data_IF_376044587816
#
_entry.id   IF_376044587816
#
_cell.length_a   1.000
_cell.length_b   1.000
_cell.length_c   1.000
_cell.angle_alpha   90.00
_cell.angle_beta   90.00
_cell.angle_gamma   90.00
#
_symmetry.space_group_name_H-M   'P 1'
#
loop_
_entity.id
_entity.type
_entity.pdbx_description
1 polymer ?
#
# COMPACT_ATOMS: atom_id res chain seq x y z
N UNK A 1 6.75 14.49 -6.18
CA UNK A 1 5.66 14.26 -5.81
C UNK A 1 5.54 13.17 -6.00
N UNK A 2 4.92 12.23 -4.74
CA UNK A 2 4.50 10.65 -5.06
C UNK A 2 3.50 10.45 -4.75
N UNK A 3 2.37 9.56 -5.92
CA UNK A 3 1.48 9.33 -5.22
C UNK A 3 0.92 7.70 -4.72
N UNK A 4 0.47 7.95 -3.40
CA UNK A 4 0.63 6.87 -2.18
C UNK A 4 0.05 5.65 -2.58
N UNK A 5 0.46 4.88 -3.12
CA UNK A 5 -0.53 3.75 -3.34
C UNK A 5 -0.66 3.02 -1.93
N UNK A 6 -2.25 2.49 -1.78
CA UNK A 6 -2.14 1.63 -1.20
C UNK A 6 -1.75 0.68 -1.50
N UNK A 7 -1.49 -0.27 -0.32
CA UNK A 7 -0.27 -1.70 -0.03
C UNK A 7 -0.98 -2.37 1.15
N UNK A 8 -1.10 -3.39 0.80
CA UNK A 8 -1.37 -4.78 1.82
C UNK A 8 -0.26 -5.49 2.84
N UNK A 9 -0.68 -5.61 4.26
CA UNK A 9 0.21 -6.36 4.79
C UNK A 9 -0.19 -7.86 4.80
N UNK A 10 0.63 -8.45 3.98
CA UNK A 10 1.25 -10.05 3.96
C UNK A 10 1.63 -10.81 4.56
N UNK A 11 2.48 -10.09 5.40
CA UNK A 11 3.28 -10.83 6.87
C UNK A 11 3.92 -9.40 8.34
N UNK A 12 4.03 -9.82 9.35
CA UNK A 12 4.12 -8.71 10.26
C UNK A 12 5.30 -9.57 11.26
N UNK A 13 6.41 -8.70 11.38
CA UNK A 13 7.47 -9.12 12.10
C UNK A 13 7.64 -8.24 13.39
N UNK A 14 7.06 -8.94 14.41
CA UNK A 14 7.01 -8.23 15.79
C UNK A 14 8.67 -7.72 16.20
N UNK A 15 9.50 -8.51 16.36
CA UNK A 15 10.66 -8.92 17.00
C UNK A 15 11.56 -7.51 16.06
N UNK A 16 11.46 -7.48 14.87
CA UNK A 16 12.12 -6.61 14.01
C UNK A 16 11.21 -5.40 13.91
N UNK A 17 9.88 -5.31 14.73
CA UNK A 17 8.90 -3.82 14.34
C UNK A 17 9.13 -3.75 12.56
N UNK A 18 8.68 -4.83 12.19
CA UNK A 18 8.77 -4.43 10.19
C UNK A 18 7.44 -5.08 9.70
N UNK A 19 6.85 -4.68 8.94
CA UNK A 19 5.67 -5.28 8.16
C UNK A 19 6.52 -5.51 6.64
N UNK A 20 5.97 -6.81 6.24
CA UNK A 20 5.87 -7.24 4.63
C UNK A 20 4.55 -6.57 3.91
N UNK A 21 4.33 -6.00 2.79
CA UNK A 21 3.61 -5.10 2.48
C UNK A 21 3.52 -5.46 0.93
N UNK A 22 2.57 -5.86 0.24
CA UNK A 22 2.12 -6.00 -1.26
C UNK A 22 1.47 -4.67 -1.57
N UNK A 23 2.24 -4.02 -2.87
CA UNK A 23 1.66 -2.68 -3.34
C UNK A 23 1.59 -3.76 -4.85
N UNK A 24 0.36 -3.69 -5.88
CA UNK A 24 0.38 -4.44 -6.74
C UNK A 24 1.41 -5.48 -7.37
N UNK A 25 1.35 -6.39 -6.40
CA UNK A 25 2.07 -7.85 -6.81
C UNK A 25 3.67 -7.61 -6.15
N UNK A 26 4.06 -6.19 -6.14
CA UNK A 26 5.53 -5.86 -5.39
C UNK A 26 5.71 -6.06 -3.87
N UNK A 27 5.96 -7.03 -3.78
CA UNK A 27 6.80 -7.30 -1.79
C UNK A 27 7.83 -6.54 -1.29
N UNK A 28 7.61 -5.33 -0.06
CA UNK A 28 8.88 -4.75 0.10
C UNK A 28 8.47 -4.81 1.68
N UNK A 29 9.67 -4.96 2.33
CA UNK A 29 9.63 -4.71 3.87
C UNK A 29 9.54 -3.11 4.29
N UNK A 30 8.84 -2.91 4.83
CA UNK A 30 8.71 -1.11 5.27
C UNK A 30 8.68 -1.39 7.32
N UNK A 31 9.32 -0.50 7.69
CA UNK A 31 9.22 0.34 9.07
C UNK A 31 7.87 -0.04 9.87
N UNK A 32 7.46 -0.74 10.89
CA UNK A 32 6.37 -0.18 11.53
C UNK A 32 6.22 0.58 12.46
N UNK A 33 7.45 1.41 13.31
CA UNK A 33 7.90 1.79 13.91
C UNK A 33 7.03 3.55 14.39
N UNK A 34 6.91 4.21 13.04
CA UNK A 34 5.85 4.99 13.39
C UNK A 34 4.01 4.85 12.88
N UNK A 35 3.55 3.69 13.07
CA UNK A 35 2.30 3.23 13.56
C UNK A 35 1.94 3.40 14.83
N UNK A 36 0.98 4.13 15.74
CA UNK A 36 0.14 4.19 16.58
C UNK A 36 -0.27 3.03 16.94
N UNK A 37 -0.83 2.27 15.70
CA UNK A 37 -1.95 1.29 16.01
C UNK A 37 -1.25 -0.34 15.58
N UNK A 38 -1.48 -1.21 16.08
CA UNK A 38 -0.99 -2.28 15.75
C UNK A 38 -1.99 -3.00 14.30
N UNK A 39 -0.54 -3.05 13.35
CA UNK A 39 -1.02 -3.78 12.42
C UNK A 39 -1.18 -5.41 12.27
N UNK A 40 -2.31 -5.62 11.78
CA UNK A 40 -2.47 -7.72 11.79
C UNK A 40 -2.22 -7.39 9.71
N UNK A 41 -2.21 -9.03 9.57
CA UNK A 41 -2.32 -9.32 8.34
C UNK A 41 -3.25 -9.37 7.59
N UNK A 42 -3.20 -8.92 6.78
CA UNK A 42 -4.56 -8.34 5.56
C UNK A 42 -5.44 -6.31 5.95
N UNK A 43 -4.18 -6.06 6.88
CA UNK A 43 -4.61 -4.31 6.89
C UNK A 43 -4.10 -3.75 5.46
N UNK A 44 -4.63 -2.69 5.26
CA UNK A 44 -4.35 -1.68 4.04
C UNK A 44 -3.68 -0.45 4.59
N UNK A 45 -2.10 0.22 3.93
CA UNK A 45 -1.87 0.84 4.43
C UNK A 45 -1.31 2.00 3.53
N UNK A 46 -0.73 3.15 3.59
CA UNK A 46 -0.30 4.38 2.78
C UNK A 46 1.72 3.81 3.71
N UNK A 47 2.53 3.74 2.37
CA UNK A 47 3.66 3.94 2.70
C UNK A 47 4.29 5.41 1.87
N UNK A 48 5.52 5.82 2.71
CA UNK A 48 6.00 6.92 1.81
C UNK A 48 7.73 7.09 2.55
N UNK A 49 7.93 6.62 1.37
CA UNK A 49 10.00 6.71 1.86
C UNK A 49 10.00 5.15 2.89
N UNK A 50 9.33 4.14 2.45
CA UNK A 50 9.77 3.36 3.66
C UNK A 50 9.55 2.98 5.07
N UNK A 51 8.00 4.03 5.04
CA UNK A 51 7.40 3.94 6.46
C UNK A 51 6.19 4.01 5.81
N UNK A 52 5.39 3.09 6.98
CA UNK A 52 4.21 3.00 7.13
C UNK A 52 3.07 4.72 7.62
N UNK A 53 2.11 5.32 7.17
CA UNK A 53 2.02 6.69 7.25
C UNK A 53 0.68 6.31 8.28
N UNK A 54 -0.06 5.47 7.82
CA UNK A 54 -1.89 5.45 8.45
C UNK A 54 -2.37 4.03 8.05
N UNK A 55 -3.62 3.73 8.61
CA UNK A 55 -4.23 2.16 8.39
C UNK A 55 -5.47 2.69 7.78
N UNK A 56 -6.27 2.84 6.56
CA UNK A 56 -7.05 3.08 6.24
C UNK A 56 -8.29 1.74 5.76
N UNK A 57 -9.57 2.10 5.81
CA UNK A 57 -10.28 0.89 5.95
C UNK A 57 -10.52 0.14 4.59
N UNK A 58 -11.02 -1.37 4.36
CA UNK A 58 -10.23 -2.04 2.96
C UNK A 58 -10.84 -1.47 1.99
N UNK A 59 -12.77 -0.51 2.20
CA UNK A 59 -13.48 -0.54 1.04
C UNK A 59 -12.38 0.37 0.43
N UNK A 60 -12.72 1.46 1.23
CA UNK A 60 -11.78 2.98 0.61
C UNK A 60 -10.17 2.60 0.06
N UNK A 61 -9.38 1.44 0.35
CA UNK A 61 -8.49 1.07 -0.26
C UNK A 61 -8.98 0.68 -1.57
N UNK A 62 -10.11 -0.61 -1.92
CA UNK A 62 -10.06 -1.26 -2.82
C UNK A 62 -10.74 0.06 -4.02
N UNK A 63 -11.31 1.02 -3.56
CA UNK A 63 -11.83 2.00 -4.60
C UNK A 63 -11.21 2.64 -5.08
N UNK A 64 -10.18 3.17 -4.56
CA UNK A 64 -9.10 3.80 -4.54
C UNK A 64 -7.98 3.00 -5.71
N UNK A 65 -7.89 1.97 -5.14
CA UNK A 65 -7.07 1.15 -6.16
C UNK A 65 -7.81 0.91 -7.62
N UNK A 66 -8.98 0.60 -7.50
CA UNK A 66 -9.81 0.38 -8.90
C UNK A 66 -9.66 1.39 -9.78
N UNK A 67 -9.65 2.77 -9.83
CA UNK A 67 -9.49 4.10 -9.75
C UNK A 67 -8.19 4.25 -9.95
N UNK A 68 -6.86 3.88 -9.57
CA UNK A 68 -5.90 3.72 -9.82
C UNK A 68 -5.16 2.94 -11.16
N UNK A 69 -5.98 1.78 -11.19
CA UNK A 69 -6.04 0.67 -12.46
C UNK A 69 -7.20 1.56 -13.52
N UNK A 70 -7.91 2.13 -13.45
CA UNK A 70 -8.70 2.59 -14.54
C UNK A 70 -7.28 3.75 -14.73
N UNK A 71 -6.96 4.68 -14.21
CA UNK A 71 -5.92 5.66 -15.02
C UNK A 71 -5.14 4.92 -15.71
N UNK A 72 -4.46 3.85 -15.23
CA UNK A 72 -3.35 3.38 -15.79
C UNK A 72 -3.81 2.90 -16.98
N UNK A 73 -4.74 2.11 -17.34
CA UNK A 73 -5.42 1.73 -18.74
C UNK A 73 -5.56 2.73 -19.76
N UNK A 74 -5.89 4.27 -19.05
CA UNK A 74 -6.13 4.84 -20.23
C UNK A 74 -5.15 5.46 -20.15
N UNK A 75 -4.09 5.81 -19.60
CA UNK A 75 -2.70 6.59 -19.96
C UNK A 75 -2.15 5.29 -20.66
N UNK A 76 -2.29 4.32 -20.83
CA UNK A 76 -1.89 2.74 -21.85
C UNK A 76 -2.06 3.03 -23.05
N UNK A 77 -3.46 3.20 -23.40
CA UNK A 77 -4.32 3.54 -24.02
C UNK A 77 -3.86 4.55 -24.85
N UNK A 78 -3.71 5.77 -24.66
CA UNK A 78 -3.74 6.87 -25.13
C UNK A 78 -2.06 6.67 -25.49
N UNK A 79 -1.26 6.37 -24.82
CA UNK A 79 0.35 6.24 -25.37
C UNK A 79 0.93 5.20 -26.35
N UNK A 80 -0.72 4.63 -27.13
CA UNK A 80 -0.09 3.89 -28.31
C UNK A 80 -1.01 5.26 -29.35
N UNK A 81 -1.51 5.71 -29.40
CA UNK A 81 -2.04 6.69 -30.32
C UNK A 81 -0.78 8.17 -30.76
#
# INVERSE_FOLDING_TARGET
MCLSIPSQVVAVDIERQSVTVDTLGVRRDVSSHLMNEPLEIGDYVLIHIGFVMNKIDKEDAQQSIDLYKEIVTKLENEAIH
#
